data_IF_235828959995
#
_entry.id   IF_235828959995
#
_cell.length_a   1.000
_cell.length_b   1.000
_cell.length_c   1.000
_cell.angle_alpha   90.00
_cell.angle_beta   90.00
_cell.angle_gamma   90.00
#
_symmetry.space_group_name_H-M   'P 1'
#
loop_
_entity.id
_entity.type
_entity.pdbx_description
1 polymer ?
#
# COMPACT_ATOMS: atom_id res chain seq x y z
N UNK A 1 -8.11 46.19 -12.43
CA UNK A 1 -8.31 47.48 -11.83
C UNK A 1 -8.09 46.71 -10.31
N UNK A 2 -6.81 46.13 -9.82
CA UNK A 2 -6.52 45.53 -8.81
C UNK A 2 -6.19 46.38 -7.64
N UNK A 3 -7.42 47.02 -6.48
CA UNK A 3 -6.20 48.28 -5.61
C UNK A 3 -5.20 47.40 -4.91
N UNK A 4 -3.79 48.03 -4.62
CA UNK A 4 -2.62 47.56 -4.41
C UNK A 4 -2.50 48.23 -2.91
N UNK A 5 -3.71 48.56 -2.17
CA UNK A 5 -3.06 48.92 -0.49
C UNK A 5 -3.55 47.82 0.12
N UNK A 6 -2.79 47.01 0.48
CA UNK A 6 -2.19 46.09 1.53
C UNK A 6 -1.47 46.30 2.59
N UNK A 7 -1.95 47.79 3.33
CA UNK A 7 -0.78 48.03 4.36
C UNK A 7 -1.04 47.24 5.45
N UNK A 8 0.04 46.23 5.69
CA UNK A 8 0.19 45.14 6.58
C UNK A 8 0.43 46.14 8.05
N UNK A 9 -0.62 46.69 8.30
CA UNK A 9 -0.74 47.28 9.63
C UNK A 9 0.47 46.89 10.70
N UNK A 10 1.14 47.97 11.18
CA UNK A 10 2.47 47.73 11.91
C UNK A 10 1.85 47.53 13.79
N UNK A 11 1.62 45.97 13.34
CA UNK A 11 1.58 45.22 14.92
C UNK A 11 2.70 45.91 15.71
N UNK A 12 2.91 46.53 16.71
CA UNK A 12 3.72 46.13 18.07
C UNK A 12 4.26 45.13 18.14
N UNK A 13 4.62 44.07 17.64
CA UNK A 13 5.17 43.05 17.74
C UNK A 13 6.80 43.07 18.12
N UNK A 14 7.20 41.69 19.03
CA UNK A 14 8.73 41.15 19.25
C UNK A 14 9.45 41.38 17.87
N UNK A 15 10.65 42.16 17.27
CA UNK A 15 11.12 41.67 16.08
C UNK A 15 11.82 40.77 16.46
N UNK A 16 12.04 39.69 15.93
CA UNK A 16 12.72 38.67 15.32
C UNK A 16 13.99 39.29 14.85
N UNK A 17 15.41 38.64 15.31
CA UNK A 17 16.68 38.76 14.86
C UNK A 17 16.92 38.71 13.64
N UNK A 18 17.59 39.74 13.18
CA UNK A 18 18.09 40.04 11.83
C UNK A 18 18.90 39.03 11.17
N UNK A 19 18.37 38.54 9.89
CA UNK A 19 19.34 37.23 9.29
C UNK A 19 18.93 35.99 9.85
N UNK A 20 17.79 35.62 10.64
CA UNK A 20 17.08 34.50 11.15
C UNK A 20 16.67 33.78 10.07
N UNK A 21 16.19 33.96 8.94
CA UNK A 21 16.30 32.97 7.30
C UNK A 21 17.23 32.68 6.59
N UNK A 22 18.56 33.44 6.81
CA UNK A 22 20.00 32.55 6.14
C UNK A 22 20.40 32.37 7.25
N UNK A 23 20.30 32.23 8.22
CA UNK A 23 21.15 31.64 9.85
C UNK A 23 21.42 29.88 9.23
N UNK A 24 22.56 29.53 9.30
CA UNK A 24 22.75 28.22 9.07
C UNK A 24 22.09 26.94 10.12
N UNK A 25 21.65 26.22 10.07
CA UNK A 25 21.17 25.27 11.45
C UNK A 25 22.10 24.61 12.10
N UNK A 26 22.39 24.85 13.39
CA UNK A 26 22.95 24.32 14.34
C UNK A 26 22.61 24.86 16.06
N UNK A 27 23.31 24.78 16.71
CA UNK A 27 23.23 25.05 18.60
C UNK A 27 22.72 26.83 18.17
N UNK A 28 23.40 27.56 17.40
CA UNK A 28 22.94 29.40 17.65
C UNK A 28 21.75 29.68 17.31
N UNK A 29 21.31 28.78 15.93
CA UNK A 29 19.84 29.24 15.52
C UNK A 29 18.97 28.37 16.65
N UNK A 30 19.32 27.08 16.80
CA UNK A 30 18.63 26.79 17.61
C UNK A 30 18.21 27.28 19.38
N UNK A 31 18.92 28.30 19.77
CA UNK A 31 18.83 29.01 20.90
C UNK A 31 18.23 30.29 20.48
N UNK A 32 18.02 30.62 19.67
CA UNK A 32 17.51 31.87 19.02
C UNK A 32 16.15 31.63 18.55
N UNK A 33 15.87 30.76 18.62
CA UNK A 33 14.54 29.96 17.61
C UNK A 33 13.63 29.65 19.18
N UNK A 34 14.64 28.71 20.53
CA UNK A 34 13.78 28.80 21.37
C UNK A 34 13.39 30.35 22.24
N UNK A 35 14.20 31.19 22.41
CA UNK A 35 13.77 32.54 22.82
C UNK A 35 12.50 33.28 21.87
N UNK A 36 12.58 32.60 21.05
CA UNK A 36 11.55 33.48 19.99
C UNK A 36 10.42 32.94 20.62
N UNK A 37 8.92 34.18 21.46
CA UNK A 37 7.58 33.92 21.32
C UNK A 37 6.73 33.84 20.04
N UNK A 38 6.98 32.55 19.60
CA UNK A 38 5.57 32.93 18.04
C UNK A 38 4.64 33.67 18.27
N UNK A 39 3.52 33.76 19.39
CA UNK A 39 2.63 34.54 19.52
C UNK A 39 2.67 36.00 19.20
N UNK A 40 3.99 36.47 19.68
CA UNK A 40 3.99 37.89 19.78
C UNK A 40 4.39 38.52 18.80
N UNK A 41 4.83 37.54 17.88
CA UNK A 41 5.24 38.07 16.34
C UNK A 41 4.46 38.32 15.21
N UNK A 42 4.94 39.18 14.21
CA UNK A 42 4.07 39.48 13.27
C UNK A 42 3.81 38.11 12.54
N UNK A 43 2.62 38.18 11.64
CA UNK A 43 2.46 36.76 10.79
C UNK A 43 3.44 36.28 10.10
N UNK A 44 3.98 37.46 9.02
CA UNK A 44 5.29 37.87 8.31
C UNK A 44 6.50 37.41 9.11
N UNK A 45 6.98 37.49 10.29
CA UNK A 45 7.90 36.36 11.06
C UNK A 45 7.21 35.11 11.59
N UNK A 46 6.65 34.62 11.78
CA UNK A 46 6.03 33.63 11.94
C UNK A 46 6.61 32.64 10.51
N UNK A 47 6.07 33.47 9.90
CA UNK A 47 6.78 32.19 8.32
C UNK A 47 8.41 32.20 8.42
N UNK A 48 8.94 33.43 8.96
CA UNK A 48 10.56 33.14 8.78
C UNK A 48 10.34 32.17 9.84
N UNK A 49 10.46 32.27 11.23
CA UNK A 49 10.26 31.85 12.41
C UNK A 49 9.98 29.80 11.64
N UNK A 50 9.17 30.00 10.78
CA UNK A 50 8.86 28.22 10.52
C UNK A 50 9.29 27.92 9.11
N UNK A 51 10.23 29.02 8.77
CA UNK A 51 10.95 28.12 7.50
C UNK A 51 12.77 28.10 8.73
N UNK A 52 12.73 28.73 9.75
CA UNK A 52 14.64 28.46 10.47
C UNK A 52 13.98 27.27 11.28
N UNK A 53 12.79 26.86 11.85
CA UNK A 53 12.27 25.71 12.63
C UNK A 53 12.52 24.29 11.60
N UNK A 54 12.04 24.39 10.16
CA UNK A 54 12.47 23.26 8.97
C UNK A 54 13.87 23.62 8.76
N UNK A 55 14.48 24.51 8.82
CA UNK A 55 15.84 24.02 8.54
C UNK A 55 16.67 23.27 9.60
N UNK A 56 16.20 23.11 10.76
CA UNK A 56 16.53 22.95 12.44
C UNK A 56 16.23 21.37 11.84
N UNK A 57 14.71 21.00 11.98
CA UNK A 57 14.51 19.48 11.73
C UNK A 57 15.56 18.90 10.20
N UNK A 58 15.63 19.40 9.22
CA UNK A 58 16.29 18.94 8.13
C UNK A 58 18.27 18.88 8.66
N UNK A 59 18.48 19.62 9.25
CA UNK A 59 19.63 19.64 10.07
C UNK A 59 19.73 18.06 10.70
N UNK A 60 18.70 18.29 11.75
CA UNK A 60 18.80 17.11 13.21
C UNK A 60 18.27 15.56 12.25
N UNK A 61 17.51 15.90 11.19
CA UNK A 61 17.53 14.19 10.29
C UNK A 61 18.89 14.13 9.48
N UNK A 62 19.65 14.58 9.01
CA UNK A 62 20.59 14.65 8.61
C UNK A 62 21.70 13.58 9.94
N UNK A 63 21.49 14.41 10.65
CA UNK A 63 22.41 13.97 12.16
C UNK A 63 22.16 12.41 11.93
N UNK A 64 20.96 12.51 12.68
CA UNK A 64 20.24 11.14 12.78
C UNK A 64 20.80 9.74 11.93
N UNK A 65 20.15 10.78 10.35
CA UNK A 65 21.27 9.41 9.48
C UNK A 65 22.62 9.20 9.81
N UNK A 66 23.21 10.31 9.57
CA UNK A 66 24.81 9.62 9.87
C UNK A 66 24.84 8.69 11.71
N UNK A 67 24.21 8.95 12.37
CA UNK A 67 24.11 8.16 13.78
C UNK A 67 24.07 6.63 13.26
N UNK A 68 22.75 6.36 12.65
CA UNK A 68 22.40 5.19 12.05
C UNK A 68 23.54 4.61 11.33
N UNK A 69 24.19 5.71 10.51
CA UNK A 69 25.50 4.93 9.71
C UNK A 69 26.72 4.68 10.45
N UNK A 70 26.71 5.38 11.65
CA UNK A 70 27.49 4.88 12.72
C UNK A 70 27.88 3.48 13.70
N UNK A 71 26.25 3.29 13.48
CA UNK A 71 26.23 1.90 14.33
C UNK A 71 25.93 0.68 13.79
N UNK A 72 26.33 1.27 12.28
CA UNK A 72 26.69 0.19 10.87
C UNK A 72 28.38 -0.10 11.47
N UNK A 73 28.76 0.97 11.19
CA UNK A 73 30.14 0.81 11.24
C UNK A 73 30.97 0.49 12.81
N UNK A 74 30.43 0.72 13.56
CA UNK A 74 30.95 -0.18 15.03
C UNK A 74 30.05 -1.46 15.10
N UNK A 75 29.50 -1.89 14.52
CA UNK A 75 29.13 -2.91 14.70
C UNK A 75 29.92 -3.76 13.45
N UNK A 76 30.70 -3.21 11.73
CA UNK A 76 31.65 -3.86 11.36
C UNK A 76 32.63 -3.97 12.20
N UNK A 77 33.16 -3.50 12.79
CA UNK A 77 34.23 -3.96 13.77
C UNK A 77 34.04 -5.01 14.45
N UNK A 78 32.80 -5.88 14.64
CA UNK A 78 32.28 -7.23 15.83
C UNK A 78 32.10 -8.12 14.74
N UNK A 79 32.17 -7.91 13.75
CA UNK A 79 31.00 -8.67 12.63
C UNK A 79 32.12 -9.22 11.46
N UNK A 80 32.73 -10.07 10.56
CA UNK A 80 33.57 -10.52 9.82
C UNK A 80 32.58 -10.16 8.18
N UNK A 81 31.30 -10.82 8.35
CA UNK A 81 30.90 -10.05 7.04
C UNK A 81 29.52 -8.51 7.18
N UNK A 82 29.93 -8.30 6.38
CA UNK A 82 29.31 -6.75 6.24
C UNK A 82 28.00 -6.60 6.18
N UNK A 83 27.54 -7.80 6.27
CA UNK A 83 25.91 -8.14 5.76
C UNK A 83 25.54 -8.22 7.09
N UNK A 84 26.21 -9.01 8.23
CA UNK A 84 25.69 -9.66 9.56
C UNK A 84 25.88 -7.77 10.25
N UNK A 85 26.40 -6.97 9.88
CA UNK A 85 26.64 -5.86 10.56
C UNK A 85 25.84 -4.73 10.18
N UNK A 86 25.10 -4.98 9.11
CA UNK A 86 24.00 -4.31 8.72
C UNK A 86 23.05 -4.95 9.08
N UNK A 87 22.79 -6.18 8.62
CA UNK A 87 21.15 -7.02 9.78
C UNK A 87 21.42 -6.57 11.60
N UNK A 88 22.47 -6.47 12.09
CA UNK A 88 22.70 -6.11 13.33
C UNK A 88 22.38 -4.79 13.89
N UNK A 89 22.76 -3.86 13.02
CA UNK A 89 22.83 -2.26 13.29
C UNK A 89 21.03 -2.19 12.55
N UNK A 90 20.43 -2.83 11.54
CA UNK A 90 19.04 -2.63 11.40
C UNK A 90 18.17 -2.76 12.89
N UNK A 91 18.97 -4.09 13.81
CA UNK A 91 17.57 -4.59 14.86
C UNK A 91 18.07 -3.88 15.92
N UNK A 92 19.53 -2.95 16.42
CA UNK A 92 19.58 -2.21 17.57
C UNK A 92 18.71 -0.83 17.24
N UNK A 93 18.90 0.27 16.05
CA UNK A 93 18.12 1.02 15.25
C UNK A 93 16.52 0.61 15.66
N UNK A 94 16.38 -0.66 14.95
CA UNK A 94 14.45 -1.10 15.23
C UNK A 94 14.10 -0.88 17.10
N UNK A 95 14.90 -1.73 17.65
CA UNK A 95 15.09 -1.68 19.10
C UNK A 95 14.80 -0.42 19.86
N UNK A 96 16.34 0.61 19.67
CA UNK A 96 16.38 1.70 20.18
C UNK A 96 15.23 2.70 19.62
N UNK A 97 14.52 2.96 18.50
CA UNK A 97 13.31 3.98 17.72
C UNK A 97 12.03 3.66 17.84
N UNK A 98 12.03 2.29 18.50
CA UNK A 98 10.10 1.68 18.22
C UNK A 98 10.00 1.30 16.85
N UNK A 99 10.64 0.59 16.07
CA UNK A 99 9.84 0.39 14.40
C UNK A 99 9.98 -0.47 13.98
N UNK A 100 9.01 -0.83 13.15
CA UNK A 100 8.87 -2.24 12.36
C UNK A 100 10.10 -2.52 11.70
N UNK A 101 10.53 -3.84 11.41
CA UNK A 101 11.81 -4.33 10.57
C UNK A 101 11.45 -3.63 9.53
N UNK A 102 10.84 -3.45 8.55
CA UNK A 102 10.71 -2.64 7.18
C UNK A 102 11.21 -1.31 7.60
N UNK A 103 10.80 -0.74 8.54
CA UNK A 103 10.94 0.92 8.41
C UNK A 103 12.93 1.14 8.93
N UNK A 104 12.72 0.02 9.66
CA UNK A 104 14.31 0.35 10.24
C UNK A 104 15.28 -0.16 9.07
N UNK A 105 15.03 -1.34 7.97
CA UNK A 105 15.87 -1.72 6.66
C UNK A 105 15.59 -0.10 5.72
N UNK A 106 14.18 0.53 5.75
CA UNK A 106 14.32 1.09 4.98
C UNK A 106 15.00 2.74 5.53
N UNK A 107 14.92 2.94 6.82
CA UNK A 107 15.78 3.79 7.09
C UNK A 107 17.53 4.02 6.91
N UNK A 108 17.77 3.08 7.78
CA UNK A 108 19.02 2.18 7.23
C UNK A 108 19.62 2.37 6.02
N UNK A 109 18.96 2.00 4.56
CA UNK A 109 19.36 1.72 3.34
C UNK A 109 19.50 3.52 3.13
N UNK A 110 18.59 4.29 3.12
CA UNK A 110 18.43 5.59 2.98
C UNK A 110 19.90 6.28 3.73
N UNK A 111 20.01 5.94 4.94
CA UNK A 111 21.01 6.82 5.24
C UNK A 111 22.58 6.20 4.96
N UNK A 112 22.67 4.88 4.66
CA UNK A 112 23.68 4.41 3.73
C UNK A 112 24.00 4.96 2.04
N UNK A 113 23.05 5.10 1.43
CA UNK A 113 22.93 5.87 0.60
C UNK A 113 23.31 7.58 0.62
N UNK A 114 22.59 7.75 1.30
CA UNK A 114 22.85 9.37 1.55
C UNK A 114 24.77 9.33 1.80
N UNK A 115 25.46 8.43 2.66
CA UNK A 115 26.74 8.64 3.07
C UNK A 115 27.65 7.90 1.50
N UNK A 116 27.04 7.16 1.30
CA UNK A 116 27.91 6.24 -0.04
C UNK A 116 28.16 6.80 -1.13
N UNK A 117 26.62 7.02 -1.47
CA UNK A 117 25.97 7.37 -3.01
C UNK A 117 25.72 8.95 -3.59
N UNK A 118 24.99 9.32 -2.35
CA UNK A 118 24.75 10.78 -2.53
C UNK A 118 25.30 11.65 -1.10
N UNK A 119 26.53 11.65 -1.02
CA UNK A 119 26.93 12.43 -0.34
C UNK A 119 26.38 14.31 -0.21
N UNK A 120 26.62 14.91 -1.53
CA UNK A 120 26.16 16.09 -1.46
C UNK A 120 24.34 16.32 -1.16
N UNK A 121 23.36 15.04 -1.40
CA UNK A 121 22.03 15.03 -0.97
C UNK A 121 22.11 15.36 0.51
N UNK A 122 23.33 14.20 1.22
CA UNK A 122 23.32 14.17 2.87
C UNK A 122 23.80 16.26 2.80
N UNK A 123 24.78 16.72 2.70
CA UNK A 123 25.22 18.30 2.94
C UNK A 123 24.08 19.17 2.49
N UNK A 124 23.00 18.75 1.60
CA UNK A 124 22.33 19.90 1.67
C UNK A 124 20.80 19.40 2.61
N UNK A 125 20.78 18.10 2.99
CA UNK A 125 19.42 17.98 4.09
C UNK A 125 19.96 18.58 5.49
N UNK A 126 21.88 18.48 5.45
CA UNK A 126 22.49 18.61 6.54
C UNK A 126 22.57 20.36 6.60
N UNK A 127 22.92 21.18 5.64
CA UNK A 127 22.54 22.41 5.60
C UNK A 127 21.05 22.91 5.97
N UNK A 128 19.96 22.11 6.13
CA UNK A 128 18.58 22.61 5.97
C UNK A 128 18.19 22.98 4.87
N UNK A 129 18.91 23.16 3.90
CA UNK A 129 18.24 23.72 2.02
C UNK A 129 17.56 22.66 1.56
N UNK A 130 17.37 21.22 1.74
CA UNK A 130 16.27 20.56 1.69
C UNK A 130 15.46 19.81 2.66
N UNK A 131 14.52 19.31 2.73
CA UNK A 131 14.08 18.57 3.34
C UNK A 131 14.03 17.47 3.29
N UNK A 132 13.81 16.09 4.06
CA UNK A 132 13.99 15.20 3.90
C UNK A 132 12.88 14.26 2.89
N UNK A 133 11.78 14.83 2.85
CA UNK A 133 10.89 13.92 1.58
C UNK A 133 11.59 14.55 0.29
N UNK A 134 12.31 15.62 0.01
CA UNK A 134 13.16 15.66 -1.15
C UNK A 134 14.26 14.94 -1.31
N UNK A 135 14.83 15.10 -0.52
CA UNK A 135 16.52 14.04 -0.26
C UNK A 135 15.46 12.30 -0.59
N UNK A 136 14.70 12.04 0.16
CA UNK A 136 14.26 10.74 -0.15
C UNK A 136 13.52 10.85 -1.93
N UNK A 137 12.70 11.84 -2.60
CA UNK A 137 12.74 11.67 -4.31
C UNK A 137 13.71 12.07 -4.87
N UNK A 138 15.59 12.41 -4.23
CA UNK A 138 16.47 12.25 -5.01
C UNK A 138 17.28 10.82 -4.98
N UNK A 139 17.03 10.22 -4.12
CA UNK A 139 17.11 8.75 -3.66
C UNK A 139 16.82 7.66 -4.48
N UNK A 140 15.27 8.00 -4.30
CA UNK A 140 14.30 6.87 -5.11
C UNK A 140 14.52 7.55 -6.56
N UNK A 141 14.65 8.45 -7.16
CA UNK A 141 14.76 8.67 -7.81
C UNK A 141 16.02 8.54 -9.05
N UNK A 142 16.57 8.03 -7.86
CA UNK A 142 18.50 8.10 -8.64
C UNK A 142 18.87 6.57 -8.38
N UNK A 143 18.07 6.13 -7.76
CA UNK A 143 18.66 4.59 -6.98
C UNK A 143 18.90 3.25 -8.35
N UNK A 144 18.09 3.62 -9.52
CA UNK A 144 18.59 2.52 -10.69
C UNK A 144 19.71 3.10 -11.41
N UNK A 145 20.68 4.08 -10.91
CA UNK A 145 21.66 4.91 -11.82
C UNK A 145 22.97 4.20 -11.33
N UNK A 146 23.90 4.12 -12.37
CA UNK A 146 25.49 3.83 -11.32
C UNK A 146 25.79 5.14 -10.81
N UNK A 147 27.13 5.07 -9.35
CA UNK A 147 26.86 5.92 -8.61
C UNK A 147 27.11 7.17 -9.43
N UNK A 148 28.38 7.10 -9.97
CA UNK A 148 28.62 8.49 -11.00
C UNK A 148 27.52 9.16 -11.70
N UNK A 149 26.64 8.28 -12.57
CA UNK A 149 25.21 8.85 -12.88
C UNK A 149 24.07 9.75 -12.05
N UNK A 150 24.13 9.01 -11.25
CA UNK A 150 23.40 9.71 -10.09
C UNK A 150 24.13 10.93 -9.21
N UNK A 151 25.21 10.82 -9.13
CA UNK A 151 25.53 12.01 -8.44
C UNK A 151 26.00 13.18 -10.16
N UNK A 152 25.99 12.69 -10.83
CA UNK A 152 26.14 13.99 -12.12
C UNK A 152 24.48 14.60 -12.32
N UNK A 153 23.31 13.43 -12.10
CA UNK A 153 22.11 14.12 -11.85
C UNK A 153 21.66 15.04 -10.50
N UNK A 154 22.24 14.75 -9.44
CA UNK A 154 22.41 15.68 -7.84
C UNK A 154 22.93 16.65 -8.24
N UNK A 155 24.08 16.74 -9.35
CA UNK A 155 24.72 18.06 -8.86
C UNK A 155 23.96 18.95 -10.14
N UNK A 156 23.12 18.58 -11.09
CA UNK A 156 22.67 19.33 -11.96
C UNK A 156 21.11 19.94 -11.23
N UNK A 157 21.17 19.38 -10.03
CA UNK A 157 19.81 19.59 -9.40
C UNK A 157 20.01 20.40 -8.27
N UNK A 158 21.21 20.64 -8.09
CA UNK A 158 21.43 21.31 -6.58
C UNK A 158 20.87 22.67 -6.04
N UNK A 159 21.12 23.36 -7.17
CA UNK A 159 20.67 24.91 -6.90
C UNK A 159 19.31 24.85 -7.17
N UNK A 160 18.57 23.76 -8.05
CA UNK A 160 16.84 23.88 -8.05
C UNK A 160 15.80 23.20 -7.26
N UNK A 161 16.86 22.23 -6.79
CA UNK A 161 16.00 21.41 -6.24
C UNK A 161 15.36 21.94 -4.77
N UNK A 162 16.04 23.26 -4.13
CA UNK A 162 14.84 23.99 -2.99
C UNK A 162 13.54 24.30 -3.55
N UNK A 163 14.02 24.75 -4.31
CA UNK A 163 12.81 26.37 -4.69
C UNK A 163 11.76 24.79 -5.30
N UNK A 164 11.81 23.70 -5.70
CA UNK A 164 10.97 22.81 -5.94
C UNK A 164 9.90 22.02 -5.03
N UNK A 165 8.41 21.50 -5.31
CA UNK A 165 8.29 20.72 -4.78
C UNK A 165 8.15 19.08 -4.60
N UNK A 166 8.42 18.31 -4.00
CA UNK A 166 8.95 16.79 -3.88
C UNK A 166 8.07 16.45 -5.36
N UNK A 167 7.20 16.75 -5.82
CA UNK A 167 6.49 15.96 -7.32
C UNK A 167 6.99 16.51 -8.22
N UNK A 168 7.21 18.39 -8.32
CA UNK A 168 7.99 18.50 -9.33
C UNK A 168 9.97 18.31 -9.08
N UNK A 169 10.29 17.87 -8.48
CA UNK A 169 11.65 17.44 -8.44
C UNK A 169 11.64 16.12 -8.68
N UNK A 170 10.80 15.60 -8.56
CA UNK A 170 10.87 13.80 -8.58
C UNK A 170 10.47 13.39 -10.54
N UNK A 171 9.45 14.80 -10.70
CA UNK A 171 9.41 14.96 -12.49
C UNK A 171 10.99 14.84 -13.58
N UNK A 172 11.25 16.29 -12.91
CA UNK A 172 12.49 16.83 -13.27
C UNK A 172 14.03 15.56 -13.06
N UNK A 173 13.95 15.30 -12.35
CA UNK A 173 14.93 13.81 -12.44
C UNK A 173 14.51 12.78 -12.66
N UNK A 174 13.36 12.01 -13.31
CA UNK A 174 13.18 11.57 -14.10
C UNK A 174 13.18 11.86 -15.55
N UNK A 175 13.22 12.83 -15.78
CA UNK A 175 13.46 13.94 -17.22
C UNK A 175 15.41 13.36 -17.37
N UNK A 176 16.03 14.40 -16.26
CA UNK A 176 17.38 13.76 -16.46
C UNK A 176 17.83 12.37 -16.51
N UNK A 177 17.01 11.34 -15.79
CA UNK A 177 17.45 9.94 -15.99
C UNK A 177 17.44 9.18 -17.06
N UNK A 178 16.01 9.78 -17.68
CA UNK A 178 15.95 8.94 -19.19
C UNK A 178 17.12 10.00 -20.32
N UNK A 179 17.52 11.39 -19.82
CA UNK A 179 18.76 11.65 -21.04
C UNK A 179 20.32 11.38 -20.60
N UNK A 180 19.80 10.84 -19.27
CA UNK A 180 21.68 10.11 -19.01
C UNK A 180 21.28 9.20 -19.38
N UNK A 181 20.65 8.02 -19.89
CA UNK A 181 20.90 6.57 -20.60
C UNK A 181 19.66 6.35 -21.19
N UNK A 182 19.16 6.73 -22.01
CA UNK A 182 17.70 6.29 -23.28
C UNK A 182 17.74 4.70 -23.44
N UNK A 183 18.47 4.42 -23.70
CA UNK A 183 18.43 2.75 -24.06
C UNK A 183 18.33 2.06 -22.38
N UNK A 184 18.73 2.32 -21.19
CA UNK A 184 18.32 1.27 -20.05
C UNK A 184 16.90 2.01 -19.60
N UNK A 185 16.60 3.19 -20.20
CA UNK A 185 15.07 4.07 -19.58
C UNK A 185 14.28 3.10 -20.28
N UNK A 186 14.62 2.91 -21.45
CA UNK A 186 13.40 1.93 -22.59
C UNK A 186 13.43 0.54 -21.99
N UNK A 187 14.58 -0.29 -21.48
CA UNK A 187 14.57 -1.64 -21.13
C UNK A 187 13.99 -1.39 -19.77
N UNK A 188 13.99 -0.39 -18.65
CA UNK A 188 13.17 -0.37 -17.56
C UNK A 188 11.67 -0.78 -17.54
N UNK A 189 11.49 0.49 -18.49
CA UNK A 189 9.92 0.55 -19.11
C UNK A 189 9.16 -0.57 -19.63
N UNK A 190 9.93 -1.08 -20.96
CA UNK A 190 9.50 -2.44 -21.22
C UNK A 190 9.31 -3.39 -19.76
N UNK A 191 10.04 -3.77 -19.52
CA UNK A 191 10.25 -4.81 -18.50
C UNK A 191 8.92 -3.95 -17.51
N UNK A 192 9.18 -2.99 -17.21
CA UNK A 192 7.61 -2.63 -16.11
C UNK A 192 6.38 -2.86 -16.49
N UNK A 193 6.20 -2.53 -17.69
CA UNK A 193 4.97 -2.78 -18.90
C UNK A 193 4.53 -4.56 -19.06
N UNK A 194 5.75 -5.15 -18.59
CA UNK A 194 5.56 -6.21 -18.49
C UNK A 194 4.64 -7.09 -17.44
N UNK A 195 5.25 -6.42 -16.56
CA UNK A 195 4.70 -7.00 -14.96
C UNK A 195 3.38 -5.63 -14.67
N UNK A 196 2.96 -5.39 -15.44
CA UNK A 196 1.46 -4.39 -15.38
C UNK A 196 0.43 -5.29 -14.59
N UNK A 197 -0.09 -4.74 -13.41
CA UNK A 197 -1.36 -5.38 -12.91
C UNK A 197 -2.47 -4.71 -12.73
N UNK A 198 -3.35 -5.31 -12.18
CA UNK A 198 -4.32 -4.39 -11.32
C UNK A 198 -4.53 -5.06 -9.82
N UNK A 199 -5.02 -4.35 -8.96
CA UNK A 199 -4.57 -4.78 -7.65
C UNK A 199 -6.00 -4.18 -7.10
N UNK A 200 -6.48 -5.25 -6.22
CA UNK A 200 -7.97 -4.79 -5.41
C UNK A 200 -7.81 -4.81 -3.85
N UNK A 201 -7.34 -4.25 -3.10
CA UNK A 201 -7.31 -4.09 -1.69
C UNK A 201 -9.19 -3.60 -0.80
N UNK A 202 -9.33 -4.31 0.26
CA UNK A 202 -9.49 -3.92 0.89
C UNK A 202 -9.21 -3.02 2.11
N UNK A 203 -10.29 -1.72 1.89
CA UNK A 203 -10.01 -0.39 3.16
C UNK A 203 -10.38 -0.91 4.43
N UNK A 204 -10.01 -0.42 5.58
CA UNK A 204 -10.87 -1.00 7.44
C UNK A 204 -12.21 -0.25 7.31
N UNK A 205 -12.36 0.47 6.65
CA UNK A 205 -13.84 1.01 6.58
C UNK A 205 -15.05 0.38 5.65
N UNK A 206 -14.55 -0.97 4.83
CA UNK A 206 -14.99 -1.86 4.47
C UNK A 206 -15.69 -1.37 2.46
N UNK A 207 -14.62 -0.14 2.34
CA UNK A 207 -14.96 0.04 0.85
C UNK A 207 -13.79 -0.47 -0.02
N UNK A 208 -13.16 -0.34 -0.83
CA UNK A 208 -12.30 -1.04 -1.74
C UNK A 208 -11.11 -0.24 -2.49
N UNK A 209 -10.26 -0.11 -2.83
CA UNK A 209 -9.37 0.38 -3.87
C UNK A 209 -9.05 -0.47 -4.81
N UNK A 210 -9.42 -0.12 -6.39
CA UNK A 210 -8.76 -0.53 -7.37
C UNK A 210 -7.50 0.04 -8.54
N UNK A 211 -6.11 -0.15 -8.11
CA UNK A 211 -4.85 0.27 -8.36
C UNK A 211 -4.29 -0.74 -9.27
N UNK A 212 -4.38 0.07 -10.52
CA UNK A 212 -3.59 -0.54 -11.93
C UNK A 212 -1.96 0.33 -11.66
N UNK A 213 -0.84 -0.65 -11.84
CA UNK A 213 0.33 -0.94 -11.72
C UNK A 213 0.74 -0.87 -12.87
N UNK A 214 2.40 0.06 -13.18
CA UNK A 214 3.10 -0.38 -14.45
C UNK A 214 2.34 -0.53 -15.35
N UNK A 215 1.08 1.14 -15.74
CA UNK A 215 0.48 0.82 -16.83
C UNK A 215 1.48 1.99 -17.96
N UNK A 216 1.20 1.69 -18.91
CA UNK A 216 1.52 2.59 -20.31
C UNK A 216 1.13 3.98 -19.80
N UNK A 217 1.48 5.00 -19.50
CA UNK A 217 1.63 6.63 -19.28
C UNK A 217 0.57 7.18 -20.18
N UNK A 218 0.85 6.99 -21.44
CA UNK A 218 0.15 7.32 -22.35
C UNK A 218 -1.55 6.87 -22.51
N UNK A 219 -1.71 5.65 -21.95
CA UNK A 219 -2.93 5.26 -21.86
C UNK A 219 -3.48 5.34 -20.62
N UNK A 220 -2.69 5.67 -19.08
CA UNK A 220 -3.09 6.25 -18.35
C UNK A 220 -3.59 7.66 -18.68
N UNK A 221 -2.82 8.81 -18.84
CA UNK A 221 -3.57 9.87 -19.17
C UNK A 221 -4.76 10.06 -20.31
N UNK A 222 -4.86 9.75 -21.21
CA UNK A 222 -5.44 8.71 -22.12
C UNK A 222 -7.19 8.60 -21.32
N UNK A 223 -6.85 7.66 -20.48
CA UNK A 223 -8.17 7.26 -19.34
C UNK A 223 -8.55 8.16 -18.51
N UNK A 224 -7.36 8.82 -17.96
CA UNK A 224 -7.42 9.53 -16.77
C UNK A 224 -8.42 11.05 -17.61
N UNK A 225 -7.98 11.52 -18.90
CA UNK A 225 -9.09 12.66 -19.73
C UNK A 225 -10.06 12.42 -19.67
N UNK A 226 -10.15 10.76 -20.42
CA UNK A 226 -11.88 10.86 -20.78
C UNK A 226 -12.92 10.64 -19.02
N UNK A 227 -12.26 10.07 -18.06
CA UNK A 227 -13.05 10.19 -17.17
C UNK A 227 -13.25 11.57 -16.31
N UNK A 228 -12.20 12.51 -16.58
CA UNK A 228 -12.43 14.04 -16.34
C UNK A 228 -13.42 14.60 -17.49
N UNK A 229 -13.07 14.00 -18.55
CA UNK A 229 -14.48 15.03 -19.66
C UNK A 229 -16.28 14.29 -19.62
N UNK A 230 -15.94 13.33 -18.87
CA UNK A 230 -17.17 12.88 -18.45
C UNK A 230 -18.21 13.39 -17.28
N UNK A 231 -17.23 13.31 -16.55
CA UNK A 231 -17.57 13.86 -14.98
C UNK A 231 -17.97 15.13 -14.78
N UNK A 232 -16.99 16.03 -16.15
CA UNK A 232 -17.51 17.29 -16.06
C UNK A 232 -18.96 17.68 -16.82
N UNK A 233 -19.57 17.09 -17.83
CA UNK A 233 -20.22 16.71 -18.41
C UNK A 233 -21.27 16.33 -17.63
N UNK A 234 -21.35 15.26 -16.45
CA UNK A 234 -22.39 15.03 -15.35
C UNK A 234 -22.50 16.44 -14.47
N UNK A 235 -21.85 17.56 -14.50
CA UNK A 235 -21.97 18.24 -13.48
C UNK A 235 -23.10 19.51 -13.61
N UNK A 236 -23.93 19.28 -13.48
CA UNK A 236 -25.38 20.39 -13.89
C UNK A 236 -25.69 21.04 -12.33
N UNK A 237 -26.73 21.87 -11.98
CA UNK A 237 -26.57 23.18 -11.24
C UNK A 237 -27.67 22.48 -10.07
N UNK A 238 -27.92 20.84 -10.13
CA UNK A 238 -28.86 20.12 -9.29
C UNK A 238 -27.50 18.52 -8.95
N UNK A 239 -26.35 18.95 -8.88
CA UNK A 239 -25.57 17.74 -9.01
C UNK A 239 -25.04 17.96 -7.66
N UNK A 240 -25.46 17.13 -6.29
CA UNK A 240 -24.72 17.38 -5.30
C UNK A 240 -23.15 16.18 -4.90
N UNK A 241 -22.55 15.89 -5.72
CA UNK A 241 -21.49 15.11 -5.87
C UNK A 241 -20.49 16.13 -6.31
N UNK A 242 -19.42 15.57 -4.88
CA UNK A 242 -17.99 16.18 -5.91
C UNK A 242 -17.49 15.86 -7.16
N UNK A 243 -16.93 16.40 -7.52
CA UNK A 243 -15.87 16.14 -8.73
C UNK A 243 -15.19 14.92 -8.72
N UNK A 244 -14.55 14.34 -7.70
CA UNK A 244 -13.75 13.04 -7.24
C UNK A 244 -15.17 12.02 -6.96
N UNK A 245 -15.96 11.88 -6.49
CA UNK A 245 -16.93 11.44 -6.49
C UNK A 245 -17.46 10.44 -7.82
N UNK A 246 -17.64 12.25 -8.97
CA UNK A 246 -17.99 11.70 -10.12
C UNK A 246 -17.04 11.42 -11.29
N UNK A 247 -16.29 11.18 -10.83
CA UNK A 247 -15.12 10.74 -11.69
C UNK A 247 -15.04 9.32 -10.70
N UNK A 248 -15.04 8.33 -9.58
CA UNK A 248 -15.21 7.71 -9.21
C UNK A 248 -16.14 6.68 -9.86
N UNK A 249 -16.99 7.16 -10.04
CA UNK A 249 -18.80 6.58 -10.47
C UNK A 249 -18.37 6.36 -12.02
N UNK A 250 -18.07 7.23 -12.69
CA UNK A 250 -17.44 6.99 -13.90
C UNK A 250 -16.19 6.19 -14.22
N UNK A 251 -15.62 6.24 -13.30
CA UNK A 251 -14.77 5.07 -13.82
C UNK A 251 -15.06 3.92 -13.09
N UNK A 252 -16.79 3.62 -12.52
CA UNK A 252 -16.73 2.23 -11.96
C UNK A 252 -17.99 2.05 -13.18
N UNK A 253 -18.42 2.92 -13.68
CA UNK A 253 -19.15 2.44 -14.97
C UNK A 253 -18.66 2.12 -16.04
N UNK A 254 -17.62 2.85 -16.21
CA UNK A 254 -16.32 2.06 -17.90
C UNK A 254 -16.11 0.91 -17.41
N UNK A 255 -15.41 0.02 -16.43
CA UNK A 255 -15.12 -0.62 -16.45
C UNK A 255 -16.32 -1.59 -16.01
N UNK A 256 -17.35 -1.77 -15.14
CA UNK A 256 -18.57 -2.11 -15.00
C UNK A 256 -19.33 -2.55 -15.99
N UNK A 257 -19.34 -1.47 -16.95
CA UNK A 257 -20.95 -1.46 -18.06
C UNK A 257 -21.92 -0.37 -16.99
N UNK A 258 -22.36 0.09 -18.58
CA UNK A 258 -23.13 1.30 -17.82
C UNK A 258 -24.87 0.34 -17.37
N UNK A 259 -24.76 1.36 -15.90
CA UNK A 259 -25.99 0.66 -15.16
C UNK A 259 -27.35 0.16 -15.64
N UNK A 260 -27.51 0.30 -17.07
CA UNK A 260 -28.64 0.52 -17.90
C UNK A 260 -29.17 -0.70 -19.10
N UNK A 261 -27.78 -1.45 -19.42
CA UNK A 261 -27.16 -2.14 -20.37
C UNK A 261 -26.93 -3.75 -20.52
N UNK A 262 -25.94 -3.91 -19.62
CA UNK A 262 -25.09 -5.15 -20.22
C UNK A 262 -24.62 -4.99 -18.62
N UNK A 263 -24.78 -5.14 -17.38
CA UNK A 263 -23.55 -6.03 -16.53
C UNK A 263 -23.43 -6.58 -16.95
N UNK A 264 -22.04 -6.75 -16.68
CA UNK A 264 -20.97 -7.36 -16.74
C UNK A 264 -21.35 -8.89 -16.12
N UNK A 265 -21.51 -10.25 -17.17
CA UNK A 265 -22.01 -11.68 -16.26
C UNK A 265 -20.91 -11.89 -15.34
N UNK A 266 -20.08 -11.28 -14.58
CA UNK A 266 -19.52 -11.32 -13.56
C UNK A 266 -20.85 -11.96 -12.18
N UNK A 267 -20.20 -13.22 -11.90
CA UNK A 267 -21.02 -14.16 -11.20
C UNK A 267 -20.60 -13.74 -9.39
N UNK A 268 -21.10 -12.30 -8.65
CA UNK A 268 -20.53 -12.08 -7.29
C UNK A 268 -21.25 -13.14 -6.55
N UNK A 269 -20.36 -13.92 -5.70
CA UNK A 269 -20.80 -14.45 -4.50
C UNK A 269 -20.59 -13.76 -3.43
N UNK A 270 -21.48 -13.80 -2.73
CA UNK A 270 -22.02 -13.41 -1.62
C UNK A 270 -22.37 -14.14 -0.16
N UNK A 271 -22.35 -14.41 0.49
CA UNK A 271 -22.66 -15.15 2.09
C UNK A 271 -23.37 -14.02 2.93
N UNK A 272 -24.32 -14.19 3.60
CA UNK A 272 -24.93 -13.22 4.74
C UNK A 272 -25.97 -14.13 5.10
N UNK A 273 -26.30 -13.70 6.34
CA UNK A 273 -27.36 -14.26 7.38
C UNK A 273 -28.80 -14.10 6.62
N UNK A 274 -29.94 -14.87 6.24
CA UNK A 274 -31.46 -14.96 6.25
C UNK A 274 -31.60 -13.39 6.83
N UNK A 275 -31.59 -13.31 8.22
CA UNK A 275 -32.04 -12.26 9.45
C UNK A 275 -31.69 -10.82 8.59
N UNK A 276 -30.55 -10.98 8.27
CA UNK A 276 -29.35 -10.29 7.55
C UNK A 276 -30.08 -9.49 6.86
N UNK A 277 -30.52 -10.59 5.46
CA UNK A 277 -30.98 -10.27 4.07
C UNK A 277 -32.13 -9.60 4.33
N UNK A 278 -32.93 -10.26 5.15
CA UNK A 278 -34.35 -9.45 5.49
C UNK A 278 -34.71 -8.45 6.33
N UNK A 279 -33.45 -7.68 6.92
CA UNK A 279 -33.51 -6.98 7.57
C UNK A 279 -34.05 -6.86 9.34
N UNK A 280 -33.89 -8.48 9.83
CA UNK A 280 -34.06 -8.33 11.18
C UNK A 280 -32.78 -8.33 12.17
N UNK A 281 -31.32 -8.05 11.46
CA UNK A 281 -30.26 -7.97 11.78
C UNK A 281 -29.48 -7.52 10.81
N UNK A 282 -28.24 -6.71 11.74
CA UNK A 282 -27.02 -5.93 10.57
C UNK A 282 -25.87 -6.81 10.76
N UNK A 283 -25.69 -7.86 10.83
CA UNK A 283 -24.61 -9.18 11.10
C UNK A 283 -23.85 -8.44 9.52
N UNK A 284 -22.38 -8.76 9.57
CA UNK A 284 -21.80 -8.57 8.21
C UNK A 284 -22.27 -9.56 7.16
N UNK A 285 -22.00 -9.13 5.92
CA UNK A 285 -22.39 -10.23 4.73
C UNK A 285 -20.94 -10.51 4.92
N UNK A 286 -20.13 -11.33 4.32
CA UNK A 286 -19.05 -12.04 3.35
C UNK A 286 -19.50 -11.83 1.83
N UNK A 287 -18.30 -11.22 1.39
CA UNK A 287 -17.88 -11.19 -0.37
C UNK A 287 -16.81 -11.65 -0.56
N UNK A 288 -16.78 -12.93 -1.21
CA UNK A 288 -16.12 -13.69 -1.51
C UNK A 288 -14.70 -13.56 -2.55
N UNK A 289 -13.67 -13.24 -1.77
CA UNK A 289 -12.28 -12.73 -2.39
C UNK A 289 -11.92 -11.29 -1.89
N UNK A 290 -12.94 -10.88 -1.48
CA UNK A 290 -12.76 -9.15 -1.10
C UNK A 290 -13.10 -9.41 0.75
N UNK A 291 -13.79 -10.11 1.55
CA UNK A 291 -13.80 -10.38 3.23
C UNK A 291 -15.02 -9.77 3.56
N UNK A 292 -14.95 -9.27 4.97
CA UNK A 292 -16.42 -9.13 5.47
C UNK A 292 -16.93 -7.67 4.88
N UNK A 293 -17.99 -7.15 4.13
CA UNK A 293 -19.18 -6.34 3.84
C UNK A 293 -20.39 -6.10 5.07
N UNK A 294 -20.49 -4.62 5.28
CA UNK A 294 -21.65 -4.34 5.88
C UNK A 294 -22.78 -4.77 5.72
N UNK A 295 -23.95 -4.86 6.44
CA UNK A 295 -25.02 -4.92 5.97
C UNK A 295 -25.81 -4.88 4.69
N UNK A 296 -26.00 -3.76 4.94
CA UNK A 296 -26.27 -2.67 3.83
C UNK A 296 -25.74 -2.50 2.05
N UNK A 297 -24.56 -3.52 2.12
CA UNK A 297 -23.55 -3.97 0.82
C UNK A 297 -24.39 -5.15 0.40
N UNK A 298 -24.60 -5.85 1.72
CA UNK A 298 -25.16 -7.22 1.43
C UNK A 298 -26.79 -7.42 0.97
N UNK A 299 -27.74 -6.23 1.32
CA UNK A 299 -29.02 -6.15 0.95
C UNK A 299 -29.18 -5.27 -0.47
N UNK A 300 -28.35 -4.29 -0.48
CA UNK A 300 -28.08 -3.87 -1.65
C UNK A 300 -27.83 -4.82 -3.34
N UNK A 301 -26.82 -5.29 -2.75
CA UNK A 301 -26.27 -6.53 -3.72
C UNK A 301 -27.28 -7.50 -4.30
N UNK A 302 -28.04 -7.45 -3.13
CA UNK A 302 -29.46 -8.92 -3.30
C UNK A 302 -30.43 -7.77 -4.35
N UNK A 303 -30.46 -6.86 -3.61
CA UNK A 303 -32.09 -6.14 -4.46
C UNK A 303 -31.86 -5.49 -5.88
N UNK A 304 -30.71 -5.01 -6.10
CA UNK A 304 -30.11 -4.67 -7.53
C UNK A 304 -30.01 -5.96 -8.44
N UNK A 305 -30.29 -7.11 -8.19
CA UNK A 305 -29.88 -8.48 -8.91
C UNK A 305 -31.57 -9.50 -8.95
N UNK A 306 -32.71 -8.69 -9.03
CA UNK A 306 -33.76 -9.38 -9.20
C UNK A 306 -33.71 -10.71 -9.77
N UNK A 307 -33.13 -10.87 -10.85
CA UNK A 307 -32.73 -11.79 -12.05
C UNK A 307 -31.41 -12.84 -11.77
N UNK A 308 -31.12 -12.46 -10.88
CA UNK A 308 -29.94 -13.16 -10.06
C UNK A 308 -30.11 -14.75 -9.55
N UNK A 309 -29.78 -15.67 -10.03
CA UNK A 309 -29.91 -16.96 -9.37
C UNK A 309 -29.65 -16.91 -7.84
N UNK A 310 -29.92 -17.01 -6.79
CA UNK A 310 -29.79 -16.82 -5.85
C UNK A 310 -29.11 -17.81 -5.51
N UNK A 311 -28.21 -18.42 -4.81
CA UNK A 311 -27.98 -19.60 -4.46
C UNK A 311 -28.02 -19.71 -2.99
N UNK A 312 -28.50 -20.21 -2.21
CA UNK A 312 -28.25 -20.24 -0.68
C UNK A 312 -27.53 -21.64 0.13
N UNK A 313 -26.55 -21.31 0.69
CA UNK A 313 -26.42 -22.61 1.25
C UNK A 313 -26.92 -22.72 2.92
N UNK A 314 -27.02 -23.97 2.99
CA UNK A 314 -28.13 -24.13 4.79
C UNK A 314 -26.38 -24.11 5.08
N UNK A 315 -26.32 -23.72 6.33
CA UNK A 315 -24.68 -23.88 7.10
C UNK A 315 -25.19 -24.52 8.68
N UNK A 316 -24.69 -25.53 9.00
CA UNK A 316 -24.86 -26.13 10.35
C UNK A 316 -24.43 -24.63 11.05
N UNK A 317 -25.29 -24.03 12.30
CA UNK A 317 -25.17 -23.01 12.80
C UNK A 317 -24.07 -23.01 14.34
N UNK A 318 -23.42 -23.80 14.66
CA UNK A 318 -22.36 -24.24 15.44
C UNK A 318 -21.01 -24.40 14.96
N UNK A 319 -20.88 -25.50 13.62
CA UNK A 319 -19.54 -25.61 13.31
C UNK A 319 -19.40 -24.96 11.78
N UNK A 320 -20.69 -23.78 11.31
CA UNK A 320 -20.59 -23.46 10.35
C UNK A 320 -20.30 -23.97 8.72
N UNK A 321 -20.31 -25.82 8.96
CA UNK A 321 -20.25 -26.41 7.86
C UNK A 321 -21.68 -26.76 7.22
N UNK A 322 -21.24 -26.66 6.00
CA UNK A 322 -22.56 -26.76 4.98
C UNK A 322 -23.02 -28.42 4.95
N UNK A 323 -23.95 -28.29 5.13
CA UNK A 323 -24.94 -29.77 5.25
C UNK A 323 -25.68 -30.37 4.20
N UNK A 324 -24.19 -31.21 3.39
CA UNK A 324 -24.16 -32.45 2.03
C UNK A 324 -23.46 -33.17 2.04
N UNK A 325 -23.79 -34.51 1.86
CA UNK A 325 -23.13 -35.62 1.30
C UNK A 325 -22.33 -35.31 0.11
N UNK A 326 -21.05 -35.93 -0.42
CA UNK A 326 -19.92 -35.37 -1.31
C UNK A 326 -20.14 -36.91 -2.53
N UNK A 327 -19.10 -36.61 -3.91
CA UNK A 327 -19.68 -38.01 -4.27
C UNK A 327 -17.96 -38.58 -4.23
N UNK A 328 -18.24 -39.45 -5.03
CA UNK A 328 -17.11 -40.52 -5.11
C UNK A 328 -16.46 -39.75 -6.96
N UNK A 329 -16.33 -38.94 -7.28
CA UNK A 329 -15.56 -38.42 -8.16
C UNK A 329 -14.77 -37.54 -7.80
N UNK A 330 -13.17 -37.94 -8.09
CA UNK A 330 -11.85 -37.29 -8.41
C UNK A 330 -12.06 -35.68 -8.25
N UNK A 331 -12.55 -35.31 -9.29
CA UNK A 331 -12.38 -33.69 -9.82
C UNK A 331 -14.15 -33.98 -8.75
N UNK A 332 -13.84 -32.46 -7.60
CA UNK A 332 -15.30 -31.78 -6.98
C UNK A 332 -16.38 -31.28 -8.78
N UNK A 333 -17.86 -31.40 -8.38
CA UNK A 333 -19.24 -30.96 -8.71
C UNK A 333 -18.93 -29.82 -8.14
N UNK A 334 -19.80 -28.36 -9.50
CA UNK A 334 -19.29 -27.16 -9.80
C UNK A 334 -20.37 -26.58 -8.27
N UNK A 335 -21.47 -27.77 -7.66
CA UNK A 335 -21.63 -27.75 -6.19
C UNK A 335 -20.88 -28.01 -5.08
N UNK A 336 -19.98 -28.48 -4.88
CA UNK A 336 -19.02 -28.99 -3.92
C UNK A 336 -18.05 -27.95 -4.42
N UNK A 337 -17.40 -27.24 -4.99
CA UNK A 337 -17.07 -26.22 -5.32
C UNK A 337 -17.49 -25.08 -4.57
N UNK A 338 -18.66 -24.51 -4.94
CA UNK A 338 -19.42 -23.23 -4.36
C UNK A 338 -20.13 -24.02 -2.49
N UNK A 339 -19.82 -24.79 -2.34
CA UNK A 339 -19.72 -25.07 -0.28
C UNK A 339 -18.54 -25.34 0.00
N UNK A 340 -17.31 -25.80 -0.62
CA UNK A 340 -15.83 -25.19 -0.35
C UNK A 340 -15.35 -23.56 -0.29
N UNK A 341 -16.11 -23.57 -1.47
CA UNK A 341 -15.82 -21.26 -1.61
C UNK A 341 -16.79 -21.02 -0.52
N UNK A 342 -17.99 -21.48 -0.32
CA UNK A 342 -18.21 -20.49 0.74
C UNK A 342 -18.13 -20.87 2.34
N UNK A 343 -17.55 -21.83 2.36
CA UNK A 343 -16.96 -22.67 3.78
C UNK A 343 -15.47 -21.68 3.98
N UNK A 344 -14.89 -21.73 2.94
CA UNK A 344 -13.60 -21.22 2.95
C UNK A 344 -13.27 -19.98 1.69
N UNK A 345 -13.12 -18.55 2.12
CA UNK A 345 -13.49 -17.55 1.21
C UNK A 345 -11.97 -17.42 0.47
N UNK A 346 -11.05 -17.96 1.24
CA UNK A 346 -9.48 -17.36 0.53
C UNK A 346 -9.07 -18.97 0.71
N UNK A 347 -7.22 -19.02 0.63
CA UNK A 347 -6.34 -20.16 0.35
C UNK A 347 -6.41 -20.57 1.58
N UNK A 348 -6.47 -22.26 1.91
CA UNK A 348 -6.37 -22.43 3.33
C UNK A 348 -4.76 -22.15 3.98
N UNK A 349 -3.98 -21.79 3.28
CA UNK A 349 -2.59 -21.74 3.86
C UNK A 349 -2.79 -20.86 4.71
N UNK A 350 -1.22 -20.81 5.49
CA UNK A 350 -1.29 -19.76 6.64
C UNK A 350 -0.93 -18.55 6.13
N UNK A 351 -1.17 -17.11 6.46
CA UNK A 351 -0.84 -15.60 5.74
C UNK A 351 -1.45 -15.80 4.11
N UNK A 352 -1.86 -16.43 3.58
CA UNK A 352 -2.62 -16.71 2.18
C UNK A 352 -3.94 -15.82 2.27
N UNK A 353 -3.93 -15.01 0.60
CA UNK A 353 -5.38 -14.24 1.05
C UNK A 353 -6.13 -14.30 -0.09
N UNK A 354 -5.43 -15.61 -1.21
CA UNK A 354 -5.76 -15.48 -2.29
C UNK A 354 -7.06 -16.08 -2.18
N UNK A 355 -8.52 -15.43 -3.36
CA UNK A 355 -9.70 -15.81 -3.47
C UNK A 355 -9.70 -17.32 -3.57
N UNK A 356 -10.68 -17.90 -3.08
CA UNK A 356 -11.04 -19.74 -3.13
C UNK A 356 -11.57 -19.60 -4.54
N UNK A 357 -11.94 -18.85 -5.16
CA UNK A 357 -12.35 -18.84 -6.58
C UNK A 357 -11.39 -19.02 -7.89
N UNK A 358 -10.29 -18.31 -7.46
CA UNK A 358 -9.06 -18.50 -8.22
C UNK A 358 -7.99 -19.68 -7.76
N UNK A 359 -8.62 -20.37 -6.71
CA UNK A 359 -7.59 -21.75 -5.88
C UNK A 359 -8.15 -22.82 -7.03
N UNK A 360 -7.42 -24.43 -6.55
CA UNK A 360 -7.48 -24.96 -6.82
C UNK A 360 -8.15 -25.34 -5.66
N UNK A 361 -9.07 -26.91 -5.90
CA UNK A 361 -9.81 -27.76 -4.66
C UNK A 361 -8.86 -28.75 -4.34
N UNK A 362 -7.86 -29.01 -3.11
CA UNK A 362 -7.38 -30.12 -3.37
C UNK A 362 -7.73 -30.80 -1.80
N UNK A 363 -7.27 -32.42 -1.99
CA UNK A 363 -8.06 -32.99 -0.98
C UNK A 363 -7.14 -32.78 0.31
N UNK A 364 -7.69 -33.42 1.54
CA UNK A 364 -6.48 -33.08 2.91
C UNK A 364 -6.31 -34.23 3.08
N UNK A 365 -7.02 -35.53 2.49
CA UNK A 365 -6.66 -36.97 2.48
C UNK A 365 -6.65 -37.13 1.20
N UNK A 366 -5.29 -37.53 -0.05
CA UNK A 366 -5.00 -37.75 -1.42
C UNK A 366 -6.01 -39.37 -1.87
N UNK A 367 -6.88 -38.36 -2.99
CA UNK A 367 -7.82 -39.65 -3.78
C UNK A 367 -7.05 -40.96 -3.73
N UNK A 368 -5.91 -40.53 -4.45
CA UNK A 368 -4.57 -42.05 -4.43
C UNK A 368 -4.48 -42.72 -2.64
N UNK A 369 -5.12 -42.20 -1.91
CA UNK A 369 -5.11 -42.69 -0.60
C UNK A 369 -6.15 -42.93 0.19
N UNK A 370 -7.27 -43.29 -0.61
CA UNK A 370 -8.78 -43.04 -0.90
C UNK A 370 -9.39 -42.17 -0.08
N UNK A 371 -8.66 -41.04 -0.20
CA UNK A 371 -9.71 -39.93 0.39
C UNK A 371 -10.70 -39.20 -0.37
N UNK A 372 -12.17 -39.54 -0.20
CA UNK A 372 -13.43 -39.18 -0.80
C UNK A 372 -13.43 -37.46 -0.98
N UNK A 373 -14.09 -37.73 -2.74
CA UNK A 373 -14.36 -35.95 -2.91
C UNK A 373 -15.28 -35.39 -2.50
N UNK A 374 -15.31 -35.45 -1.47
CA UNK A 374 -16.49 -34.40 -0.54
C UNK A 374 -15.63 -33.07 0.32
N UNK A 375 -16.76 -31.83 0.21
CA UNK A 375 -16.37 -30.73 0.84
C UNK A 375 -15.75 -30.48 2.13
N UNK A 376 -16.06 -31.88 3.03
CA UNK A 376 -15.63 -32.19 4.37
C UNK A 376 -13.89 -32.42 4.03
N UNK A 377 -13.50 -33.18 2.92
CA UNK A 377 -11.79 -33.63 2.58
C UNK A 377 -11.43 -32.66 1.36
N UNK A 378 -12.22 -31.35 0.91
CA UNK A 378 -11.42 -30.61 0.11
C UNK A 378 -11.17 -29.24 1.00
N UNK A 379 -9.88 -28.43 0.53
CA UNK A 379 -9.46 -26.84 0.78
C UNK A 379 -9.29 -25.92 -0.56
N UNK A 380 -9.57 -24.84 -0.49
CA UNK A 380 -8.92 -24.09 -1.44
C UNK A 380 -7.24 -24.30 -1.33
N UNK A 381 -6.43 -24.10 -2.47
CA UNK A 381 -5.01 -23.69 -2.52
C UNK A 381 -5.21 -23.07 -3.72
N UNK A 382 -4.32 -21.73 -3.52
CA UNK A 382 -3.68 -21.12 -4.69
C UNK A 382 -2.09 -22.07 -5.11
N UNK A 383 -1.74 -22.40 -6.31
CA UNK A 383 -1.20 -23.06 -7.35
C UNK A 383 -0.17 -23.21 -6.69
N UNK A 384 0.28 -21.83 -5.86
CA UNK A 384 1.84 -22.05 -4.90
C UNK A 384 1.56 -22.54 -3.67
N UNK A 385 0.30 -22.53 -2.97
CA UNK A 385 0.52 -23.44 -2.17
C UNK A 385 0.49 -24.40 -1.85
N UNK A 386 -0.49 -25.04 -3.06
CA UNK A 386 -0.62 -26.70 -3.60
C UNK A 386 0.11 -27.43 -3.94
N UNK A 387 1.51 -26.66 -4.66
CA UNK A 387 2.76 -26.95 -4.64
C UNK A 387 3.69 -27.52 -3.85
N UNK A 388 3.42 -26.47 -2.73
CA UNK A 388 3.98 -26.29 -1.63
C UNK A 388 3.58 -27.57 -0.02
N UNK A 389 2.34 -27.79 -0.40
CA UNK A 389 2.02 -28.56 0.07
C UNK A 389 2.34 -30.40 -0.61
N UNK A 390 2.82 -30.55 -1.75
CA UNK A 390 3.29 -31.68 -2.41
C UNK A 390 5.10 -31.27 -2.33
N UNK A 391 5.91 -30.77 -1.56
CA UNK A 391 6.59 -30.53 -0.85
C UNK A 391 6.85 -30.88 -0.06
N UNK A 392 6.29 -31.49 0.87
CA UNK A 392 6.61 -32.13 2.34
C UNK A 392 5.58 -31.61 3.16
N UNK A 393 4.43 -30.45 2.81
CA UNK A 393 3.77 -30.22 4.18
C UNK A 393 3.08 -30.62 4.01
N UNK A 394 1.92 -30.96 5.57
CA UNK A 394 0.86 -31.80 5.65
C UNK A 394 0.38 -30.71 6.38
N UNK A 395 -1.23 -31.04 5.31
CA UNK A 395 -2.09 -30.19 5.94
C UNK A 395 -3.41 -31.17 6.72
N UNK A 396 -4.23 -31.07 7.73
CA UNK A 396 -5.11 -31.19 8.41
C UNK A 396 -6.30 -30.53 8.64
N UNK A 397 -7.49 -31.06 8.49
CA UNK A 397 -8.85 -30.31 8.78
C UNK A 397 -8.75 -30.45 10.34
N UNK A 398 -9.25 -29.58 10.51
CA UNK A 398 -9.69 -29.71 12.41
C UNK A 398 -11.32 -29.56 12.43
N UNK A 399 -11.78 -30.60 13.90
CA UNK A 399 -13.00 -30.85 14.17
C UNK A 399 -13.90 -29.54 14.09
N UNK A 400 -13.20 -28.62 14.68
CA UNK A 400 -13.58 -27.15 15.51
C UNK A 400 -13.18 -26.05 14.06
N UNK A 401 -13.49 -26.38 13.24
CA UNK A 401 -13.10 -25.88 11.89
C UNK A 401 -11.59 -25.35 11.98
N UNK A 402 -11.33 -24.86 10.69
CA UNK A 402 -9.80 -24.58 10.34
C UNK A 402 -8.96 -25.55 9.93
N UNK A 403 -7.82 -25.08 9.92
CA UNK A 403 -6.76 -26.25 9.70
C UNK A 403 -5.70 -26.02 10.19
N UNK A 404 -4.54 -27.16 10.20
CA UNK A 404 -3.59 -27.51 10.96
C UNK A 404 -2.54 -27.70 9.55
N UNK A 405 -1.34 -26.96 9.71
CA UNK A 405 -0.11 -27.29 8.81
C UNK A 405 1.05 -27.72 9.13
N UNK A 406 1.91 -28.68 8.82
CA UNK A 406 2.77 -29.49 9.73
C UNK A 406 3.66 -29.21 8.41
N UNK A 407 5.09 -28.54 8.68
CA UNK A 407 5.90 -27.96 7.61
C UNK A 407 6.77 -29.28 7.82
N UNK A 408 7.87 -29.39 6.51
CA UNK A 408 8.73 -30.47 6.32
C UNK A 408 9.77 -30.64 7.97
N UNK A 409 10.18 -28.85 8.78
CA UNK A 409 10.99 -28.98 9.86
C UNK A 409 10.29 -29.28 11.10
N UNK A 410 8.75 -29.97 10.80
CA UNK A 410 8.11 -30.56 12.12
C UNK A 410 7.12 -28.99 13.07
N UNK A 411 7.54 -27.85 12.45
CA UNK A 411 6.73 -27.00 12.44
C UNK A 411 4.78 -26.98 12.25
N UNK A 412 4.25 -26.60 13.29
CA UNK A 412 2.79 -26.69 13.25
C UNK A 412 2.31 -25.18 13.35
N UNK A 413 0.96 -24.96 12.17
CA UNK A 413 0.47 -23.40 12.36
C UNK A 413 -0.73 -24.05 12.05
N UNK A 414 -1.72 -23.49 12.73
CA UNK A 414 -3.15 -23.33 12.78
C UNK A 414 -3.69 -22.39 11.75
N UNK A 415 -4.68 -22.27 10.52
CA UNK A 415 -5.47 -21.09 10.06
C UNK A 415 -6.85 -21.59 10.88
N UNK A 416 -7.61 -20.50 11.40
CA UNK A 416 -8.64 -20.73 11.82
C UNK A 416 -9.75 -19.68 11.13
N UNK A 417 -11.10 -20.07 10.94
CA UNK A 417 -11.69 -19.77 10.04
C UNK A 417 -12.25 -18.03 10.92
N UNK A 418 -12.16 -17.20 10.49
CA UNK A 418 -13.07 -15.98 11.56
C UNK A 418 -14.58 -16.21 11.22
N UNK A 419 -14.79 -16.26 12.98
CA UNK A 419 -16.39 -16.67 12.98
C UNK A 419 -17.02 -15.86 11.93
N UNK A 420 -18.41 -16.77 12.23
CA UNK A 420 -19.38 -15.54 10.87
C UNK A 420 -19.61 -14.53 11.63
#
# INVERSE_FOLDING_TARGET
MFDTDFDPGVGTGEVIPSGLDEMEPGPVLAALLSSIDVSTVSGYDQIVVLRAHRRMVSHYQAHTYTDMVSVTDSLSEVHDDPRNATESAAAEIRAALNLTRRAADIELSFAMDLRQRLPQVSDMLSSGVIDVRRAKTIDDGTCHLPISAARNVVERIAEIAPQMTAGELGAHIRKLCIEADTEEAKKRYEHAVTDRKIIAEPTVDGTANLIGLDLPPDMVAAVTKRINKIARSLRGNHESRTMDQLRADVYLDLLGGSRHKTRSKGVIHMTADLDTLVGLTDHAGELNGYGPVIADIARQVADEQPDAELRYTITDTETGEPIHAGTTRRRPSASQRRKVETRDSICVFPGCRMPAADCDLDHGTTYAEGGPTVPGNLAPLCRNDHRIKHNGWNLKRLAIGGYQWTSPLGHTYTTRRAPP
#
